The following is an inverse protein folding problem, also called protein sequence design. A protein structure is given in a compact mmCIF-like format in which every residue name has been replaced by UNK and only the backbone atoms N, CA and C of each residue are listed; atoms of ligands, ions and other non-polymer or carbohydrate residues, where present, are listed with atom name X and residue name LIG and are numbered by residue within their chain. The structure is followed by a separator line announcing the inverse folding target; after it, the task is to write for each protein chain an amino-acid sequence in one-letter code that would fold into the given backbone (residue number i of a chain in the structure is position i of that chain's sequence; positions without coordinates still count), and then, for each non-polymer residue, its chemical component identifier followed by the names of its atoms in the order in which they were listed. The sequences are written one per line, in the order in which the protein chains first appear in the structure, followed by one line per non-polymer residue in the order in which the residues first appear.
data_IF_371137815854
#
_entry.id   IF_371137815854
#
_cell.length_a   1.000
_cell.length_b   1.000
_cell.length_c   1.000
_cell.angle_alpha   90.00
_cell.angle_beta   90.00
_cell.angle_gamma   90.00
#
_symmetry.space_group_name_H-M   'P 1'
#
loop_
_entity.id
_entity.type
_entity.pdbx_description
1 polymer ?
#
# COMPACT_ATOMS: atom_id res chain seq x y z
N UNK A 1 -10.68 17.01 -20.11
CA UNK A 1 -10.01 17.83 -19.56
C UNK A 1 -8.35 17.26 -20.44
N UNK A 2 -7.82 18.13 -20.82
CA UNK A 2 -6.36 17.66 -21.51
C UNK A 2 -5.27 16.69 -20.63
N UNK A 3 -5.00 15.68 -20.94
CA UNK A 3 -4.12 14.66 -19.95
C UNK A 3 -3.29 15.70 -19.77
N UNK A 4 -2.34 16.32 -18.98
CA UNK A 4 -1.03 16.81 -18.50
C UNK A 4 -0.24 15.39 -18.20
N UNK A 5 1.07 15.48 -18.79
CA UNK A 5 2.47 15.10 -18.21
C UNK A 5 2.47 15.46 -16.94
N UNK A 6 2.56 14.45 -15.75
CA UNK A 6 2.66 14.31 -14.30
C UNK A 6 4.11 14.08 -14.01
N UNK A 7 4.81 14.94 -13.69
CA UNK A 7 6.51 14.33 -13.33
C UNK A 7 6.21 14.74 -11.54
N UNK A 8 7.11 13.85 -10.82
CA UNK A 8 6.89 13.91 -9.64
C UNK A 8 8.57 13.63 -9.26
N UNK A 9 9.45 14.24 -8.87
CA UNK A 9 10.69 14.38 -8.80
C UNK A 9 10.91 13.45 -7.74
N UNK A 10 12.51 12.89 -7.16
CA UNK A 10 12.79 12.46 -6.23
C UNK A 10 12.31 13.00 -4.61
N UNK A 11 11.93 12.41 -3.87
CA UNK A 11 11.20 12.89 -2.53
C UNK A 11 10.08 13.67 -2.63
N UNK A 12 9.38 13.95 -3.61
CA UNK A 12 7.90 14.50 -3.92
C UNK A 12 6.52 13.84 -4.33
N UNK A 13 5.77 14.20 -3.79
CA UNK A 13 4.49 12.81 -3.51
C UNK A 13 3.84 14.30 -2.27
N UNK A 14 2.15 13.33 -2.98
CA UNK A 14 1.57 14.04 -1.38
C UNK A 14 1.95 12.42 -0.59
N UNK A 15 2.12 12.86 0.56
CA UNK A 15 2.74 11.53 1.73
C UNK A 15 1.34 11.44 2.59
N UNK A 16 1.35 9.91 2.71
CA UNK A 16 0.10 9.54 4.13
C UNK A 16 1.03 8.73 4.97
N UNK A 17 0.67 8.91 6.13
CA UNK A 17 0.80 7.50 7.36
C UNK A 17 0.32 6.63 7.41
N UNK A 18 1.02 5.48 7.11
CA UNK A 18 0.25 4.31 7.06
C UNK A 18 0.71 3.72 8.64
N UNK A 19 0.33 2.97 9.47
CA UNK A 19 0.47 2.12 10.42
C UNK A 19 2.11 1.66 10.62
N UNK A 20 2.64 1.37 9.04
CA UNK A 20 3.73 0.29 9.35
C UNK A 20 4.28 0.90 8.14
N UNK A 21 4.09 2.19 7.77
CA UNK A 21 5.10 2.54 6.67
C UNK A 21 4.40 4.37 6.08
N UNK A 22 5.23 5.29 5.39
CA UNK A 22 5.00 5.68 4.94
C UNK A 22 4.78 5.85 3.35
N UNK A 23 3.73 6.53 2.75
CA UNK A 23 2.80 6.15 1.39
C UNK A 23 3.13 7.52 0.65
N UNK A 24 4.12 7.65 -0.72
CA UNK A 24 4.36 8.50 -1.29
C UNK A 24 3.55 8.68 -2.43
N UNK A 25 2.40 9.54 -2.55
CA UNK A 25 1.75 9.45 -4.04
C UNK A 25 2.69 10.22 -5.16
N UNK A 26 2.84 9.03 -6.17
CA UNK A 26 4.31 9.56 -7.22
C UNK A 26 3.06 9.52 -8.37
N UNK A 27 2.35 9.14 -8.74
CA UNK A 27 1.18 9.36 -9.68
C UNK A 27 -0.41 8.62 -9.16
N UNK A 28 -0.77 10.32 -8.67
CA UNK A 28 -2.40 9.65 -8.65
C UNK A 28 -3.57 9.66 -9.29
N UNK A 29 -4.77 8.69 -9.51
CA UNK A 29 -5.68 8.85 -10.39
C UNK A 29 -5.87 9.79 -11.35
N UNK A 30 -6.00 11.04 -10.62
CA UNK A 30 -6.10 12.18 -11.43
C UNK A 30 -5.42 12.78 -12.61
N UNK A 31 -3.88 11.89 -12.38
CA UNK A 31 -3.39 11.99 -13.44
C UNK A 31 -3.36 11.34 -14.53
N UNK A 32 -4.24 9.99 -14.31
CA UNK A 32 -4.47 8.94 -15.49
C UNK A 32 -5.48 8.76 -15.79
N UNK A 33 -6.64 9.38 -15.63
CA UNK A 33 -7.80 9.55 -15.90
C UNK A 33 -8.43 8.00 -15.09
N UNK A 34 -7.34 7.85 -13.92
CA UNK A 34 -8.46 6.26 -13.42
C UNK A 34 -7.61 5.08 -13.93
N UNK A 35 -6.74 5.40 -14.65
CA UNK A 35 -6.14 3.92 -14.83
C UNK A 35 -5.26 3.23 -14.15
N UNK A 36 -4.48 4.18 -13.17
CA UNK A 36 -3.58 3.73 -12.80
C UNK A 36 -2.88 4.41 -11.58
N UNK A 37 -2.61 4.01 -10.38
CA UNK A 37 -1.77 4.87 -9.48
C UNK A 37 -0.62 4.17 -9.31
N UNK A 38 0.58 5.00 -8.59
CA UNK A 38 1.89 4.42 -8.21
C UNK A 38 2.09 5.20 -7.06
N UNK A 39 2.78 4.50 -6.11
CA UNK A 39 3.23 4.73 -4.69
C UNK A 39 4.81 4.73 -4.78
N UNK A 40 5.32 5.34 -3.77
CA UNK A 40 6.77 4.81 -3.17
C UNK A 40 6.09 4.90 -1.91
N UNK A 41 6.57 3.08 -1.34
CA UNK A 41 6.60 2.96 -0.21
C UNK A 41 8.09 2.82 0.24
N UNK A 42 8.15 3.50 1.91
CA UNK A 42 9.31 3.57 2.82
C UNK A 42 8.41 2.61 4.05
N UNK A 43 9.13 1.61 4.23
CA UNK A 43 8.86 1.09 5.36
C UNK A 43 9.95 0.76 6.36
N UNK A 44 10.24 0.93 7.78
CA UNK A 44 10.85 0.62 8.39
C UNK A 44 10.35 -0.89 9.41
N UNK A 45 11.35 -1.64 9.34
CA UNK A 45 11.31 -2.61 10.36
C UNK A 45 10.37 -2.53 11.33
N UNK A 46 9.22 -3.20 11.60
CA UNK A 46 8.54 -3.35 12.95
C UNK A 46 7.93 -4.81 12.38
N UNK A 47 7.02 -4.78 13.42
CA UNK A 47 5.74 -5.80 13.38
C UNK A 47 5.30 -6.13 11.82
N UNK A 48 4.34 -7.34 11.37
CA UNK A 48 3.99 -6.97 10.51
C UNK A 48 2.22 -6.38 10.72
N UNK A 49 1.89 -5.46 9.44
CA UNK A 49 0.59 -5.43 9.46
C UNK A 49 -0.27 -6.88 10.11
N UNK A 50 -1.74 -6.63 10.15
CA UNK A 50 -2.80 -7.87 10.38
C UNK A 50 -2.76 -8.20 8.73
N UNK A 51 -3.34 -9.93 8.67
CA UNK A 51 -3.66 -10.13 7.49
C UNK A 51 -4.29 -9.61 6.61
N UNK A 52 -4.81 -9.08 5.47
CA UNK A 52 -6.04 -8.45 5.16
C UNK A 52 -5.89 -8.86 3.68
N UNK A 53 -7.69 -8.40 3.29
CA UNK A 53 -7.67 -8.60 1.95
C UNK A 53 -8.66 -7.25 1.26
N UNK A 54 -8.13 -6.89 0.12
CA UNK A 54 -8.56 -5.67 -0.37
C UNK A 54 -9.58 -5.70 -1.44
N UNK A 55 -10.73 -5.06 -1.81
CA UNK A 55 -11.17 -4.87 -3.13
C UNK A 55 -10.48 -4.48 -4.59
N UNK A 56 -9.41 -4.22 -4.38
CA UNK A 56 -8.47 -4.27 -5.46
C UNK A 56 -7.33 -5.04 -6.08
N UNK A 57 -6.84 -5.11 -7.25
CA UNK A 57 -5.49 -5.82 -7.48
C UNK A 57 -4.31 -4.70 -6.78
N UNK A 58 -3.15 -5.20 -6.48
CA UNK A 58 -1.92 -4.41 -6.54
C UNK A 58 -0.69 -5.58 -7.03
N UNK A 59 0.40 -4.48 -7.65
CA UNK A 59 1.35 -5.07 -7.35
C UNK A 59 2.80 -4.14 -6.59
N UNK A 60 3.58 -4.99 -6.55
CA UNK A 60 4.83 -4.31 -6.12
C UNK A 60 6.28 -4.65 -6.52
N UNK A 61 7.09 -3.79 -6.54
CA UNK A 61 8.38 -3.74 -7.23
C UNK A 61 9.33 -3.42 -6.05
N UNK A 62 10.40 -4.09 -5.81
CA UNK A 62 11.40 -3.68 -4.55
C UNK A 62 12.48 -2.73 -5.23
N UNK A 63 12.73 -1.92 -4.84
CA UNK A 63 13.73 -0.79 -5.05
C UNK A 63 15.34 -0.89 -3.92
N UNK A 64 14.62 -1.52 -2.62
CA UNK A 64 15.71 -1.07 -1.75
C UNK A 64 15.27 -2.31 -0.48
N UNK A 65 16.37 -2.81 -0.15
CA UNK A 65 16.41 -3.75 1.34
C UNK A 65 15.47 -5.50 1.07
N UNK A 66 14.69 -5.66 1.92
CA UNK A 66 13.69 -7.12 1.60
C UNK A 66 12.38 -6.99 2.11
N UNK A 67 11.49 -7.65 1.55
CA UNK A 67 10.21 -7.68 2.14
C UNK A 67 9.61 -9.29 2.05
N UNK A 68 9.21 -9.95 3.15
CA UNK A 68 8.59 -11.33 2.96
C UNK A 68 7.33 -10.63 2.80
N UNK A 69 7.07 -11.20 1.32
CA UNK A 69 5.31 -10.83 1.30
C UNK A 69 4.26 -12.40 1.59
N UNK A 70 3.70 -12.27 2.76
CA UNK A 70 2.59 -13.71 2.61
C UNK A 70 1.27 -13.38 2.14
N UNK A 71 0.97 -14.34 1.10
CA UNK A 71 -0.09 -14.14 0.46
C UNK A 71 -1.13 -15.56 0.04
N UNK A 72 -2.26 -15.60 0.85
CA UNK A 72 -2.83 -16.76 1.20
C UNK A 72 -1.66 -17.87 1.26
N UNK A 73 -1.68 -19.18 1.06
CA UNK A 73 -0.89 -19.93 2.02
C UNK A 73 0.24 -19.85 1.46
N UNK A 74 0.95 -19.11 0.35
CA UNK A 74 2.36 -18.80 0.62
C UNK A 74 3.04 -17.84 0.76
N UNK A 75 4.38 -17.59 1.00
CA UNK A 75 5.67 -16.41 1.33
C UNK A 75 6.31 -16.73 0.09
N UNK A 76 6.92 -15.56 -0.02
CA UNK A 76 7.69 -14.85 -1.21
C UNK A 76 8.51 -13.22 -0.51
N UNK A 77 10.14 -14.17 -0.56
CA UNK A 77 10.68 -13.23 0.14
C UNK A 77 11.44 -12.80 -1.40
N UNK A 78 11.45 -11.50 -1.20
CA UNK A 78 11.42 -9.91 -2.18
C UNK A 78 12.75 -9.01 -2.27
N UNK A 79 13.54 -9.21 -2.78
CA UNK A 79 14.84 -8.12 -2.69
C UNK A 79 14.48 -7.06 -3.76
N UNK A 80 15.57 -6.24 -4.08
CA UNK A 80 15.66 -5.56 -4.95
C UNK A 80 15.57 -5.88 -6.40
N UNK A 81 14.85 -5.18 -7.43
CA UNK A 81 14.24 -6.02 -8.80
C UNK A 81 13.43 -7.36 -9.08
N UNK A 82 12.89 -7.11 -7.73
CA UNK A 82 11.72 -8.40 -7.22
C UNK A 82 10.30 -7.89 -7.62
N UNK A 83 9.62 -8.29 -8.26
CA UNK A 83 8.00 -8.09 -8.14
C UNK A 83 6.80 -9.28 -7.84
N UNK A 84 5.85 -8.26 -7.62
CA UNK A 84 4.87 -9.39 -6.87
C UNK A 84 3.71 -8.57 -7.29
N UNK A 85 2.61 -9.34 -7.53
CA UNK A 85 0.87 -9.09 -8.36
C UNK A 85 0.65 -9.95 -6.93
N UNK A 86 -0.80 -9.26 -6.15
CA UNK A 86 -1.29 -9.09 -5.49
C UNK A 86 -2.79 -9.13 -6.38
N UNK A 87 -3.72 -10.44 -6.76
CA UNK A 87 -5.11 -10.13 -7.22
C UNK A 87 -6.06 -9.41 -6.26
N UNK A 88 -7.38 -9.13 -5.94
CA UNK A 88 -7.99 -8.44 -5.30
C UNK A 88 -8.80 -9.97 -4.73
N UNK A 89 -9.15 -9.65 -3.09
CA UNK A 89 -9.72 -10.68 -2.57
C UNK A 89 -8.41 -11.80 -1.86
N UNK A 90 -7.33 -11.82 -2.27
CA UNK A 90 -6.34 -12.08 -1.75
C UNK A 90 -6.04 -12.08 -0.73
N UNK A 91 -5.70 -12.65 0.17
CA UNK A 91 -5.19 -12.70 1.50
C UNK A 91 -3.46 -11.99 2.18
N UNK A 92 -3.52 -11.25 2.75
CA UNK A 92 -1.86 -10.94 2.32
C UNK A 92 -1.66 -9.87 3.40
N UNK A 93 -0.35 -9.83 3.59
CA UNK A 93 0.57 -8.95 4.99
C UNK A 93 2.05 -8.94 4.09
N UNK A 94 2.57 -7.99 4.76
CA UNK A 94 4.24 -8.35 4.00
C UNK A 94 5.14 -7.57 5.62
N UNK A 95 5.86 -8.28 5.89
CA UNK A 95 7.08 -8.11 6.62
C UNK A 95 8.73 -7.36 6.51
N UNK A 96 8.86 -6.58 6.90
CA UNK A 96 10.73 -6.14 6.57
C UNK A 96 11.64 -6.94 7.13
N UNK A 97 12.25 -7.53 6.25
CA UNK A 97 13.29 -8.06 6.55
C UNK A 97 14.84 -7.80 7.24
N UNK A 98 15.08 -6.56 6.56
CA UNK A 98 15.94 -5.22 6.50
C UNK A 98 15.82 -4.27 7.44
N UNK A 99 16.67 -3.18 7.86
CA UNK A 99 16.50 -1.83 9.18
C UNK A 99 14.87 -1.49 8.56
N UNK A 100 15.25 -1.18 7.11
CA UNK A 100 14.03 -0.72 5.98
C UNK A 100 14.20 -1.15 4.45
N UNK A 101 13.18 -0.75 3.94
CA UNK A 101 12.32 -1.34 2.80
C UNK A 101 12.03 -0.42 1.93
N UNK A 102 12.16 -0.18 0.90
CA UNK A 102 11.71 0.62 -0.21
C UNK A 102 10.98 0.19 -1.44
N UNK A 103 10.17 0.59 -1.73
CA UNK A 103 9.09 -0.58 -2.72
C UNK A 103 8.18 0.22 -3.29
N UNK A 104 7.89 0.24 -4.83
CA UNK A 104 7.09 0.79 -5.63
C UNK A 104 5.47 -0.06 -4.96
N UNK A 105 4.63 0.91 -5.04
CA UNK A 105 3.19 0.11 -4.90
C UNK A 105 2.52 0.16 -6.59
N UNK A 106 1.55 -0.41 -7.63
CA UNK A 106 0.99 0.09 -8.32
C UNK A 106 -0.52 -0.71 -8.26
N UNK A 107 -1.71 0.41 -8.32
CA UNK A 107 -2.82 -0.06 -8.11
C UNK A 107 -3.53 0.03 -9.99
N UNK A 108 -4.71 -0.86 -9.84
CA UNK A 108 -5.85 0.31 -11.19
C UNK A 108 -6.73 0.29 -10.44
N UNK A 109 -7.14 1.23 -10.99
CA UNK A 109 -8.25 2.51 -10.13
C UNK A 109 -7.62 3.57 -9.55
N UNK A 110 -8.80 3.99 -8.85
CA UNK A 110 -8.47 5.31 -7.59
C UNK A 110 -8.09 4.79 -6.27
N UNK A 111 -8.50 2.98 -5.99
CA UNK A 111 -9.52 2.65 -4.95
C UNK A 111 -7.98 2.62 -3.75
N UNK A 112 -7.07 2.41 -4.14
CA UNK A 112 -6.32 2.10 -2.97
C UNK A 112 -5.54 3.73 -2.58
N UNK A 113 -5.18 4.83 -3.52
CA UNK A 113 -5.45 6.49 -3.24
C UNK A 113 -6.51 6.34 -2.28
N UNK A 114 -7.42 6.46 -2.40
CA UNK A 114 -8.53 6.64 -1.47
C UNK A 114 -8.55 5.97 -0.15
N UNK A 115 -8.35 4.80 -0.47
CA UNK A 115 -8.12 4.10 1.14
C UNK A 115 -7.19 4.59 1.82
N UNK A 116 -6.05 4.76 1.35
CA UNK A 116 -4.34 5.64 1.97
C UNK A 116 -4.61 7.05 2.32
N UNK A 117 -5.69 7.64 1.20
CA UNK A 117 -6.11 9.39 2.15
C UNK A 117 -6.93 9.56 3.25
N UNK A 118 -8.39 8.67 3.35
CA UNK A 118 -8.77 8.13 4.67
C UNK A 118 -7.71 7.26 6.01
N UNK A 119 -7.10 6.87 5.60
CA UNK A 119 -6.04 6.44 6.25
C UNK A 119 -4.97 7.20 7.31
N UNK A 120 -4.88 7.64 6.58
CA UNK A 120 -4.12 8.80 6.82
C UNK A 120 -5.00 9.76 8.03
N UNK A 121 -5.92 10.24 7.73
CA UNK A 121 -6.75 10.88 8.60
C UNK A 121 -7.52 10.64 9.59
N UNK A 122 -7.22 9.14 10.42
CA UNK A 122 -7.97 8.50 10.77
C UNK A 122 -6.68 8.59 12.63
N UNK A 123 -7.37 8.91 13.39
CA UNK A 123 -6.66 9.25 14.60
C UNK A 123 -5.64 8.19 14.91
N UNK A 124 -4.76 8.21 15.55
CA UNK A 124 -3.67 7.17 15.72
C UNK A 124 -3.82 6.88 16.97
N UNK A 125 -4.47 5.17 17.27
CA UNK A 125 -4.96 4.74 18.50
C UNK A 125 -6.30 4.57 17.94
N UNK A 126 -7.01 5.42 17.16
CA UNK A 126 -8.50 5.08 17.55
C UNK A 126 -8.75 4.07 16.62
N UNK A 127 -8.91 2.70 17.04
CA UNK A 127 -9.60 1.43 16.43
C UNK A 127 -10.76 1.82 15.82
N UNK A 128 -11.82 2.49 16.12
CA UNK A 128 -13.15 2.50 15.85
C UNK A 128 -13.05 3.19 14.50
N UNK A 129 -12.10 4.33 14.37
CA UNK A 129 -12.35 5.00 13.55
C UNK A 129 -11.34 4.30 12.31
N UNK A 130 -10.45 3.61 12.60
CA UNK A 130 -9.71 2.80 11.79
C UNK A 130 -10.41 1.52 11.21
N UNK A 131 -11.75 0.97 11.80
CA UNK A 131 -12.61 -0.26 11.84
C UNK A 131 -13.70 0.95 10.43
N UNK A 132 -13.97 1.33 10.67
CA UNK A 132 -15.05 2.76 9.38
C UNK A 132 -14.11 2.94 8.30
N UNK A 133 -12.87 3.44 8.33
CA UNK A 133 -12.76 3.22 6.85
C UNK A 133 -11.59 1.79 6.29
N UNK A 134 -11.57 0.65 7.26
CA UNK A 134 -11.22 -0.12 6.20
C UNK A 134 -12.96 -0.39 5.96
N UNK A 135 -13.70 -0.65 6.92
CA UNK A 135 -15.40 -1.32 5.89
C UNK A 135 -15.21 -0.53 4.98
N UNK A 136 -15.59 0.82 4.64
CA UNK A 136 -15.64 1.71 3.56
C UNK A 136 -14.96 1.92 2.50
N UNK A 137 -14.02 0.56 2.41
CA UNK A 137 -13.01 0.71 1.08
C UNK A 137 -13.29 -0.51 0.71
N UNK A 138 -13.89 -1.26 1.66
CA UNK A 138 -13.91 -3.08 0.99
C UNK A 138 -12.84 -3.76 1.83
N UNK A 139 -11.60 -3.19 2.26
CA UNK A 139 -10.62 -3.82 3.16
C UNK A 139 -11.43 -4.71 4.15
N UNK A 140 -10.67 -5.88 4.35
CA UNK A 140 -11.15 -6.97 5.13
C UNK A 140 -9.83 -7.39 5.99
N UNK A 141 -10.11 -7.79 7.37
CA UNK A 141 -8.74 -7.88 8.24
C UNK A 141 -9.14 -9.48 8.65
N UNK A 142 -8.30 -10.32 8.52
CA UNK A 142 -8.28 -11.81 8.57
C UNK A 142 -7.73 -11.68 10.40
N UNK A 143 -8.70 -12.18 11.04
CA UNK A 143 -8.14 -11.94 12.77
C UNK A 143 -9.08 -10.58 13.46
N UNK A 144 -8.66 -10.72 15.07
CA UNK A 144 -8.98 -9.67 16.25
C UNK A 144 -8.15 -7.98 15.61
N UNK A 145 -8.41 -7.46 15.20
CA UNK A 145 -7.99 -5.80 15.79
C UNK A 145 -7.26 -5.51 16.96
N UNK A 146 -6.13 -5.91 17.29
CA UNK A 146 -5.77 -5.46 19.10
C UNK A 146 -6.56 -4.23 19.24
#
# INVERSE_FOLDING_TARGET
MKASVKFSPPGTGTEYVAPDATVTVKIAAVHTGGMYELFEIDAPRGPAGPPHKEAWSKAFYVLQGRILVQADDSAYDLGPGSSITIPAGTTNTFTVLTPAAKFLAISLTDSMGRFFADLDKAPAGDFEALRVVIARHGVTINGEMP
#
